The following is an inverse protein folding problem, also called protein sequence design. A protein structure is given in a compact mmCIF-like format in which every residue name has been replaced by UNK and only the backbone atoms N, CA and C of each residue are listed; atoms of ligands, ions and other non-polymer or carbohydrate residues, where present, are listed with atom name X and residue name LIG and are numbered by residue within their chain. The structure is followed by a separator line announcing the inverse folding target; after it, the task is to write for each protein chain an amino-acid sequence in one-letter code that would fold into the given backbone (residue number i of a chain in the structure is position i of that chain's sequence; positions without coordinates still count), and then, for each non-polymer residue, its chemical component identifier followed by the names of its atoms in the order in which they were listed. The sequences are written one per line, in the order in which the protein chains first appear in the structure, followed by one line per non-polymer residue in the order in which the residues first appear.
data_IF_953123187634
#
_entry.id   IF_953123187634
#
_cell.length_a   1.000
_cell.length_b   1.000
_cell.length_c   1.000
_cell.angle_alpha   90.00
_cell.angle_beta   90.00
_cell.angle_gamma   90.00
#
_symmetry.space_group_name_H-M   'P 1'
#
loop_
_entity.id
_entity.type
_entity.pdbx_description
1 polymer ?
#
# COMPACT_ATOMS: atom_id res chain seq x y z
N UNK A 1 3.67 6.18 -16.95
CA UNK A 1 4.34 5.35 -16.52
C UNK A 1 5.49 5.75 -15.20
N UNK A 2 5.30 5.18 -13.94
CA UNK A 2 5.98 4.98 -13.31
C UNK A 2 6.82 4.18 -12.85
N UNK A 3 7.89 3.81 -12.68
CA UNK A 3 9.18 3.04 -12.21
C UNK A 3 9.21 2.97 -11.02
N UNK A 4 9.57 2.04 -10.03
CA UNK A 4 9.44 1.49 -8.89
C UNK A 4 10.09 0.45 -8.53
N UNK A 5 11.09 0.32 -7.67
CA UNK A 5 11.49 -0.67 -6.94
C UNK A 5 11.09 -1.56 -5.84
N UNK A 6 10.53 -2.46 -5.96
CA UNK A 6 9.59 -3.52 -4.77
C UNK A 6 10.74 -4.01 -3.96
N UNK A 7 10.78 -4.03 -2.71
CA UNK A 7 11.23 -4.67 -1.47
C UNK A 7 10.48 -5.56 -1.21
N UNK A 8 9.98 -6.80 -1.21
CA UNK A 8 8.74 -7.50 -0.78
C UNK A 8 9.28 -8.49 0.39
N UNK A 9 9.05 -8.51 1.43
CA UNK A 9 9.53 -9.10 2.59
C UNK A 9 7.93 -10.16 2.61
N UNK A 10 8.39 -11.26 2.64
CA UNK A 10 6.91 -12.69 2.69
C UNK A 10 7.05 -12.83 4.30
N UNK A 11 5.70 -13.65 4.91
CA UNK A 11 5.77 -14.00 6.06
C UNK A 11 6.69 -14.95 6.63
N UNK A 12 7.77 -15.05 7.50
CA UNK A 12 8.97 -15.77 7.93
C UNK A 12 9.58 -15.60 6.92
N UNK A 13 9.93 -14.88 5.76
CA UNK A 13 11.16 -14.70 5.01
C UNK A 13 12.24 -14.49 5.68
N UNK A 14 13.62 -14.88 5.42
CA UNK A 14 14.84 -13.88 5.69
C UNK A 14 15.16 -12.68 5.58
N UNK A 15 14.96 -12.47 4.59
CA UNK A 15 14.92 -11.14 3.90
C UNK A 15 14.29 -10.71 2.87
N UNK A 16 14.62 -9.54 1.95
CA UNK A 16 13.57 -8.33 1.37
C UNK A 16 13.86 -9.50 -0.25
N UNK A 17 12.91 -9.64 -1.36
CA UNK A 17 13.00 -9.80 -2.36
C UNK A 17 12.75 -8.66 -3.16
N UNK A 18 14.13 -8.45 -3.75
CA UNK A 18 13.77 -6.90 -4.79
C UNK A 18 13.29 -7.26 -6.45
N UNK A 19 12.64 -6.57 -6.67
CA UNK A 19 11.50 -6.64 -8.15
C UNK A 19 11.43 -5.49 -8.91
N UNK A 20 11.39 -5.28 -9.95
CA UNK A 20 11.48 -3.83 -10.75
C UNK A 20 9.89 -3.84 -10.78
N UNK A 21 9.30 -2.84 -10.81
CA UNK A 21 7.55 -2.82 -11.61
C UNK A 21 7.38 -1.45 -12.28
N UNK A 22 6.92 -1.19 -13.29
CA UNK A 22 6.60 -0.67 -13.87
C UNK A 22 4.78 -0.38 -13.84
N UNK A 23 4.31 0.91 -13.67
CA UNK A 23 2.90 1.34 -13.35
C UNK A 23 2.19 2.28 -13.59
N UNK A 24 1.30 1.72 -14.85
CA UNK A 24 0.90 2.89 -16.12
C UNK A 24 -0.18 3.75 -15.84
N UNK A 25 -1.10 3.21 -14.41
CA UNK A 25 -2.22 4.27 -13.70
C UNK A 25 -1.89 3.87 -12.49
N UNK A 26 -1.60 4.29 -11.36
CA UNK A 26 -1.04 4.04 -9.95
C UNK A 26 -3.41 3.85 -9.45
N UNK A 27 -4.04 5.02 -9.92
CA UNK A 27 -5.73 5.00 -9.74
C UNK A 27 -6.43 5.65 -10.92
N UNK A 28 -7.47 4.43 -10.86
CA UNK A 28 -8.27 4.73 -11.62
C UNK A 28 -9.82 5.61 -11.09
N UNK A 29 -9.34 6.71 -10.29
CA UNK A 29 -10.12 7.41 -9.75
C UNK A 29 -11.22 8.03 -9.97
N UNK A 30 -12.46 8.13 -9.96
CA UNK A 30 -13.35 9.29 -10.40
C UNK A 30 -13.23 10.29 -10.21
N UNK A 31 -13.43 11.25 -10.96
CA UNK A 31 -13.09 12.94 -11.06
C UNK A 31 -13.87 13.34 -9.61
N UNK A 32 -15.31 13.05 -9.47
CA UNK A 32 -15.96 13.35 -7.50
C UNK A 32 -14.57 13.41 -6.95
N UNK A 33 -14.28 12.06 -7.08
CA UNK A 33 -13.41 11.33 -5.90
C UNK A 33 -12.25 12.31 -5.75
N UNK A 34 -11.19 12.68 -7.35
CA UNK A 34 -10.02 13.68 -6.79
C UNK A 34 -10.81 15.06 -6.31
N UNK A 35 -11.49 15.85 -7.10
CA UNK A 35 -12.37 16.82 -6.00
C UNK A 35 -12.42 17.07 -4.61
N UNK A 36 -12.88 16.10 -4.54
CA UNK A 36 -12.63 15.52 -2.76
C UNK A 36 -11.49 15.56 -1.91
N UNK A 37 -10.56 14.92 -2.72
CA UNK A 37 -8.91 15.01 -2.33
C UNK A 37 -8.16 16.25 -2.51
N UNK A 38 -8.88 17.23 -3.16
CA UNK A 38 -8.28 17.93 -3.54
C UNK A 38 -7.98 19.15 -2.04
N UNK A 39 -9.32 18.66 -1.11
CA UNK A 39 -9.55 19.69 -0.28
C UNK A 39 -8.15 18.96 1.12
N UNK A 40 -7.80 17.76 0.84
CA UNK A 40 -7.28 17.02 1.85
C UNK A 40 -6.18 17.32 2.41
N UNK A 41 -5.39 16.92 3.16
CA UNK A 41 -3.87 17.25 3.71
C UNK A 41 -3.25 16.22 2.46
N UNK A 42 -1.90 16.83 2.51
CA UNK A 42 -0.83 16.60 1.77
C UNK A 42 -0.12 15.09 1.95
N UNK A 43 -0.41 15.25 3.82
CA UNK A 43 0.42 13.89 4.12
C UNK A 43 -1.07 12.53 3.32
N UNK A 44 -1.98 12.61 3.89
CA UNK A 44 -2.98 12.06 3.41
C UNK A 44 -3.11 11.48 1.85
N UNK A 45 -2.94 12.44 0.94
CA UNK A 45 -2.73 12.20 -0.32
C UNK A 45 -1.70 11.53 -0.92
N UNK A 46 -0.70 11.20 -0.36
CA UNK A 46 0.58 10.69 0.15
C UNK A 46 0.48 9.25 0.45
N UNK A 47 -0.64 9.44 1.70
CA UNK A 47 -0.89 7.49 1.71
C UNK A 47 -2.05 7.22 0.33
N UNK A 48 -2.88 7.71 0.41
CA UNK A 48 -3.83 7.29 -0.86
C UNK A 48 -3.22 6.96 -2.15
N UNK A 49 -1.85 7.68 -2.68
CA UNK A 49 -1.25 7.84 -3.45
C UNK A 49 -0.47 6.53 -3.58
N UNK A 50 0.25 5.93 -2.51
CA UNK A 50 0.99 4.73 -1.65
C UNK A 50 0.09 3.66 -1.92
N UNK A 51 -1.08 4.04 -1.38
CA UNK A 51 -2.11 2.81 -1.48
C UNK A 51 -2.15 2.61 -3.12
N UNK A 52 -2.31 3.29 -4.22
CA UNK A 52 -2.79 2.59 -5.47
C UNK A 52 -1.89 2.22 -5.73
N UNK A 53 -0.68 2.38 -5.67
CA UNK A 53 0.89 1.60 -6.14
C UNK A 53 0.90 0.55 -5.96
N UNK A 54 0.67 0.51 -4.99
CA UNK A 54 0.70 -1.34 -3.61
C UNK A 54 -0.28 -1.94 -4.08
N UNK A 55 -1.48 -1.69 -4.37
CA UNK A 55 -2.49 -2.23 -4.52
C UNK A 55 -2.12 -2.60 -5.82
N UNK A 56 -2.24 -2.15 -6.91
CA UNK A 56 -1.42 -2.48 -8.32
C UNK A 56 -0.39 -3.45 -8.45
N UNK A 57 0.34 -3.16 -7.26
CA UNK A 57 1.69 -4.05 -7.49
C UNK A 57 1.28 -5.62 -6.99
N UNK A 58 0.32 -5.54 -6.21
CA UNK A 58 -0.60 -6.74 -5.58
C UNK A 58 -1.73 -7.35 -6.53
N UNK A 59 -1.88 -6.89 -6.74
CA UNK A 59 -2.68 -7.27 -7.93
C UNK A 59 -2.29 -7.91 -9.26
N UNK A 60 -1.39 -6.69 -9.80
CA UNK A 60 -0.28 -7.73 -10.98
C UNK A 60 0.04 -9.38 -10.32
N UNK A 61 0.86 -9.24 -9.38
CA UNK A 61 1.67 -9.89 -8.40
C UNK A 61 0.83 -11.44 -7.61
N UNK A 62 -0.31 -10.73 -7.26
CA UNK A 62 -0.97 -11.66 -6.42
C UNK A 62 -2.19 -12.26 -6.52
N UNK A 63 -2.74 -11.56 -7.73
CA UNK A 63 -4.31 -11.42 -7.66
C UNK A 63 -5.10 -10.96 -6.80
N UNK A 64 -4.73 -9.88 -5.90
CA UNK A 64 -5.74 -9.21 -5.13
C UNK A 64 -6.12 -8.05 -5.81
N UNK A 65 -6.85 -7.78 -4.67
CA UNK A 65 -8.27 -6.32 -5.46
C UNK A 65 -8.64 -5.91 -3.71
N UNK A 66 -9.01 -4.29 -4.00
CA UNK A 66 -9.04 -3.86 -2.92
C UNK A 66 -10.95 -3.55 -3.24
N UNK A 67 -11.73 -5.14 -1.96
CA UNK A 67 -12.88 -4.73 -1.67
C UNK A 67 -13.43 -3.66 -1.01
N UNK A 68 -12.71 -3.37 -0.02
CA UNK A 68 -13.15 -1.73 1.05
C UNK A 68 -11.88 -1.32 1.62
N UNK A 69 -12.37 0.12 1.85
CA UNK A 69 -11.77 1.20 2.49
C UNK A 69 -12.12 1.42 3.96
N UNK A 70 -11.87 1.69 5.15
CA UNK A 70 -12.16 2.13 6.05
C UNK A 70 -10.72 2.96 6.60
N UNK A 71 -11.47 3.74 7.87
CA UNK A 71 -10.70 4.46 8.74
C UNK A 71 -10.21 3.84 9.89
N UNK A 72 -9.31 4.00 10.33
CA UNK A 72 -8.97 3.61 12.15
C UNK A 72 -7.70 4.55 12.22
N UNK A 73 -8.09 5.34 13.19
CA UNK A 73 -7.27 6.45 13.79
C UNK A 73 -7.18 7.31 12.68
N UNK A 74 -5.56 7.31 12.33
CA UNK A 74 -5.34 8.49 11.40
C UNK A 74 -4.72 7.32 10.24
N UNK A 75 -5.34 6.45 10.28
CA UNK A 75 -4.69 5.23 9.13
C UNK A 75 -5.63 5.09 8.33
N UNK A 76 -5.47 4.54 6.97
CA UNK A 76 -6.87 3.73 5.91
C UNK A 76 -6.05 2.22 6.37
N UNK A 77 -7.20 1.54 6.21
CA UNK A 77 -7.12 0.17 6.29
C UNK A 77 -7.53 -0.13 4.67
N UNK A 78 -7.01 -0.97 3.87
CA UNK A 78 -7.40 -1.73 2.60
C UNK A 78 -7.74 -3.01 2.71
N UNK A 79 -9.05 -3.60 2.80
CA UNK A 79 -9.81 -4.49 2.80
C UNK A 79 -9.30 -5.48 1.36
N UNK A 80 -8.36 -6.56 1.51
CA UNK A 80 -7.98 -6.97 0.34
C UNK A 80 -8.58 -8.41 0.10
N UNK A 81 -9.25 -8.64 -0.91
CA UNK A 81 -10.06 -9.56 -1.72
C UNK A 81 -9.04 -10.32 -2.71
N UNK A 82 -9.36 -12.07 -2.59
CA UNK A 82 -9.19 -12.96 -4.01
C UNK A 82 -10.06 -12.25 -5.35
N UNK A 83 -9.91 -12.60 -6.40
CA UNK A 83 -10.97 -12.17 -7.34
C UNK A 83 -12.01 -13.37 -7.48
N UNK A 84 -11.72 -14.37 -6.69
CA UNK A 84 -13.28 -14.74 -6.77
C UNK A 84 -14.38 -14.60 -5.46
N UNK A 85 -13.64 -13.28 -4.68
CA UNK A 85 -14.24 -12.40 -3.69
C UNK A 85 -13.96 -13.38 -1.98
N UNK A 86 -12.96 -14.01 -1.88
CA UNK A 86 -12.40 -14.27 -0.54
C UNK A 86 -11.51 -13.56 -0.01
N UNK A 87 -11.75 -13.18 1.18
CA UNK A 87 -10.57 -12.46 2.01
C UNK A 87 -9.34 -12.83 1.89
N UNK A 88 -8.41 -11.97 1.78
CA UNK A 88 -6.96 -11.85 1.33
C UNK A 88 -6.18 -11.23 2.45
N UNK A 89 -6.89 -10.56 3.54
CA UNK A 89 -6.28 -10.00 4.53
C UNK A 89 -6.30 -8.20 4.57
N UNK A 90 -5.56 -7.36 5.08
CA UNK A 90 -5.93 -6.29 5.22
C UNK A 90 -4.17 -5.34 4.60
N UNK A 91 -4.20 -4.11 4.12
CA UNK A 91 -3.16 -3.86 3.73
C UNK A 91 -3.58 -2.53 4.53
N UNK A 92 -2.08 -1.63 5.12
CA UNK A 92 -1.68 -0.81 5.90
C UNK A 92 -0.66 0.11 4.88
N UNK A 93 -1.22 1.11 4.09
CA UNK A 93 -0.62 1.51 3.40
C UNK A 93 -0.10 3.56 3.64
N UNK A 94 1.12 3.54 3.80
CA UNK A 94 1.57 4.67 4.33
C UNK A 94 2.49 5.42 3.10
N UNK A 95 2.78 6.98 2.55
CA UNK A 95 3.65 7.29 1.40
C UNK A 95 4.59 8.22 1.92
N UNK A 96 5.55 8.19 1.55
CA UNK A 96 6.76 9.77 1.95
C UNK A 96 6.93 10.30 0.53
N UNK A 97 7.35 11.31 0.75
CA UNK A 97 8.20 12.31 -0.65
C UNK A 97 9.50 12.03 -0.44
N UNK A 98 10.20 11.51 0.04
CA UNK A 98 11.57 11.30 0.39
C UNK A 98 12.01 10.27 -0.22
N UNK A 99 13.03 9.71 -0.77
CA UNK A 99 13.79 8.71 -1.33
C UNK A 99 13.64 7.20 -0.44
N UNK A 100 13.44 7.37 0.60
CA UNK A 100 13.85 5.98 1.63
C UNK A 100 12.20 5.83 1.92
N UNK A 101 11.44 4.49 2.12
CA UNK A 101 10.35 4.29 2.38
C UNK A 101 10.71 3.40 3.73
N UNK A 102 11.46 3.54 4.29
CA UNK A 102 12.18 2.92 6.11
C UNK A 102 11.08 3.56 7.11
N UNK A 103 10.89 4.27 7.38
CA UNK A 103 10.05 5.16 8.14
C UNK A 103 9.05 4.83 8.40
N UNK A 104 8.24 5.34 6.77
CA UNK A 104 6.77 4.97 6.18
C UNK A 104 6.43 3.74 6.82
N UNK A 105 7.18 2.44 6.67
CA UNK A 105 7.33 1.74 6.50
C UNK A 105 6.96 0.94 8.12
N UNK A 106 7.60 1.71 8.76
CA UNK A 106 7.56 1.15 10.20
C UNK A 106 6.42 1.66 10.89
N UNK A 107 6.44 2.47 10.76
CA UNK A 107 5.11 3.37 11.08
C UNK A 107 4.13 2.57 10.20
N UNK A 108 3.64 2.14 9.07
CA UNK A 108 2.95 1.32 8.47
C UNK A 108 2.56 -0.37 9.31
N UNK A 109 3.97 -0.85 9.21
CA UNK A 109 3.62 -1.74 10.40
C UNK A 109 3.24 -1.88 11.79
N UNK A 110 3.54 -0.57 12.65
CA UNK A 110 3.38 -0.29 13.78
C UNK A 110 1.67 -0.52 13.64
N UNK A 111 0.99 0.36 12.90
CA UNK A 111 -0.40 0.43 12.25
C UNK A 111 -1.19 -1.12 12.24
N UNK A 112 -0.30 -1.88 11.79
CA UNK A 112 -0.96 -3.16 11.11
C UNK A 112 -0.92 -4.21 12.23
N UNK A 113 0.08 -3.70 13.03
CA UNK A 113 0.05 -4.77 14.20
C UNK A 113 -0.68 -4.23 15.25
N UNK A 114 -1.16 -3.13 15.53
CA UNK A 114 -2.27 -2.90 16.58
C UNK A 114 -3.66 -3.29 15.99
N UNK A 115 -3.75 -3.67 15.02
CA UNK A 115 -5.18 -4.28 14.21
C UNK A 115 -5.43 -5.89 14.52
N UNK A 116 -6.61 -6.23 14.64
CA UNK A 116 -7.20 -6.91 15.21
C UNK A 116 -7.56 -8.39 13.90
N UNK A 117 -7.19 -8.07 12.66
CA UNK A 117 -7.14 -8.74 11.62
C UNK A 117 -5.84 -10.00 11.79
N UNK A 118 -6.18 -11.08 11.33
CA UNK A 118 -5.43 -12.70 11.09
C UNK A 118 -4.21 -12.22 10.08
N UNK A 119 -4.75 -11.96 9.34
CA UNK A 119 -3.67 -10.95 7.95
C UNK A 119 -3.57 -9.80 7.72
N UNK A 120 -2.33 -9.44 7.64
CA UNK A 120 -1.94 -8.09 7.47
C UNK A 120 -0.48 -8.00 6.70
N UNK A 121 -0.63 -7.05 5.75
CA UNK A 121 0.36 -6.53 4.90
C UNK A 121 0.53 -5.12 5.59
N UNK A 122 1.63 -4.78 5.68
CA UNK A 122 2.13 -3.48 5.78
C UNK A 122 3.06 -2.91 4.45
N UNK A 123 2.78 -1.69 3.81
CA UNK A 123 3.15 -0.80 2.57
C UNK A 123 3.78 -0.05 2.97
N UNK A 124 5.08 0.48 1.95
CA UNK A 124 5.09 2.72 2.35
C UNK A 124 5.62 2.26 0.75
N UNK A 125 5.71 3.77 0.14
CA UNK A 125 6.14 4.31 -0.90
C UNK A 125 6.82 5.36 -1.06
N UNK A 126 7.95 5.65 -1.21
CA UNK A 126 8.95 6.62 -1.31
C UNK A 126 8.84 7.25 -2.64
N UNK A 127 8.33 8.48 -2.67
CA UNK A 127 8.21 8.56 -3.80
C UNK A 127 9.13 9.53 -4.74
N UNK A 128 9.90 10.22 -4.02
CA UNK A 128 11.52 10.64 -4.18
C UNK A 128 12.33 9.81 -4.55
N UNK A 129 12.40 8.47 -4.38
CA UNK A 129 13.16 7.60 -4.80
C UNK A 129 12.67 6.55 -5.63
N UNK A 130 11.56 6.55 -6.10
CA UNK A 130 10.76 5.38 -6.76
C UNK A 130 10.76 4.31 -5.96
N UNK A 131 10.74 4.47 -4.86
CA UNK A 131 10.84 2.85 -4.12
C UNK A 131 9.57 2.63 -3.74
N UNK A 132 9.09 0.92 -3.44
CA UNK A 132 7.75 0.95 -2.87
C UNK A 132 8.60 -0.62 -2.27
N UNK A 133 8.04 -0.98 -0.52
CA UNK A 133 8.15 -1.34 -0.01
C UNK A 133 6.57 -2.57 0.55
N UNK A 134 6.70 -4.16 0.59
CA UNK A 134 5.61 -5.00 1.27
C UNK A 134 6.10 -5.28 2.18
N UNK A 135 5.29 -5.89 2.87
CA UNK A 135 5.73 -6.70 4.35
C UNK A 135 4.83 -7.74 4.55
N UNK A 136 4.71 -8.67 4.67
CA UNK A 136 4.10 -9.30 4.94
C UNK A 136 3.83 -10.24 6.23
N UNK A 137 2.87 -9.58 7.40
CA UNK A 137 3.24 -9.69 9.28
C UNK A 137 2.55 -11.21 9.36
N UNK A 138 1.85 -10.95 8.61
CA UNK A 138 1.01 -12.96 9.21
C UNK A 138 -0.10 -13.29 7.51
#
# INVERSE_FOLDING_TARGET
MSSFELSYIAANAKGPALEPWQITHALDVPSADLEALAGADRTELLHVAAAGVLTSILRGRDDLRVGHVSRRGKGLDFYLERLDGRDAGVLCALGAAGPDPAIALANAIKHAEAAPWSRKIAGAVAFGGGKAALRVLS
#
